data_IF_332694386933
#
_entry.id   IF_332694386933
#
_cell.length_a   1.000
_cell.length_b   1.000
_cell.length_c   1.000
_cell.angle_alpha   90.00
_cell.angle_beta   90.00
_cell.angle_gamma   90.00
#
_symmetry.space_group_name_H-M   'P 1'
#
loop_
_entity.id
_entity.type
_entity.pdbx_description
1 polymer ?
#
# COMPACT_ATOMS: atom_id res chain seq x y z
N UNK A 1 50.52 -25.72 -16.95
CA UNK A 1 50.51 -23.80 -16.46
C UNK A 1 50.63 -23.05 -17.91
N UNK A 2 49.55 -23.03 -18.21
CA UNK A 2 48.73 -22.36 -19.84
C UNK A 2 49.67 -20.61 -19.65
N UNK A 3 50.76 -20.50 -20.25
CA UNK A 3 50.90 -19.15 -20.25
C UNK A 3 50.43 -18.18 -21.21
N UNK A 4 49.51 -17.42 -20.43
CA UNK A 4 48.92 -16.70 -21.71
C UNK A 4 49.50 -15.11 -21.97
N UNK A 5 50.25 -15.06 -23.42
CA UNK A 5 51.05 -13.60 -23.43
C UNK A 5 50.29 -12.47 -23.13
N UNK A 6 50.93 -11.84 -22.93
CA UNK A 6 50.45 -10.61 -22.50
C UNK A 6 49.92 -9.54 -23.29
N UNK A 7 50.47 -9.50 -24.95
CA UNK A 7 49.51 -9.36 -25.63
C UNK A 7 47.93 -9.75 -25.60
N UNK A 8 47.94 -11.31 -25.56
CA UNK A 8 46.77 -11.85 -25.69
C UNK A 8 45.78 -11.69 -24.77
N UNK A 9 46.05 -10.78 -23.34
CA UNK A 9 45.56 -10.28 -22.14
C UNK A 9 44.72 -9.14 -22.58
N UNK A 10 45.93 -8.25 -22.79
CA UNK A 10 45.25 -6.61 -23.52
C UNK A 10 43.98 -6.69 -23.94
N UNK A 11 44.34 -7.74 -25.34
CA UNK A 11 43.23 -7.90 -26.05
C UNK A 11 41.79 -8.48 -25.57
N UNK A 12 41.70 -9.09 -24.74
CA UNK A 12 40.87 -9.60 -23.48
C UNK A 12 40.22 -8.92 -22.58
N UNK A 13 41.15 -7.78 -22.56
CA UNK A 13 40.49 -6.50 -21.43
C UNK A 13 40.12 -5.25 -21.97
N UNK A 14 40.81 -5.42 -23.68
CA UNK A 14 39.80 -4.50 -24.58
C UNK A 14 38.67 -4.76 -24.80
N UNK A 15 38.73 -6.04 -25.20
CA UNK A 15 37.01 -6.50 -25.85
C UNK A 15 36.21 -6.65 -24.34
N UNK A 16 36.83 -6.83 -23.63
CA UNK A 16 36.02 -7.10 -22.07
C UNK A 16 35.15 -5.62 -21.82
N UNK A 17 36.23 -4.27 -21.68
CA UNK A 17 35.59 -3.08 -22.36
C UNK A 17 35.06 -2.38 -22.65
N UNK A 18 35.03 -3.13 -24.73
CA UNK A 18 33.96 -3.08 -25.51
C UNK A 18 32.71 -3.55 -25.24
N UNK A 19 32.39 -4.65 -24.51
CA UNK A 19 31.27 -5.13 -24.15
C UNK A 19 30.42 -4.36 -23.57
N UNK A 20 31.03 -3.76 -22.28
CA UNK A 20 30.70 -3.02 -21.38
C UNK A 20 30.20 -1.53 -21.63
N UNK A 21 30.24 -1.43 -22.83
CA UNK A 21 29.52 -0.20 -23.81
C UNK A 21 28.62 -0.16 -24.12
N UNK A 22 28.04 -2.17 -24.26
CA UNK A 22 26.72 -1.73 -24.89
C UNK A 22 25.71 -2.44 -23.92
N UNK A 23 26.13 -1.97 -22.92
CA UNK A 23 25.30 -2.51 -21.74
C UNK A 23 24.56 -1.23 -21.19
N UNK A 24 23.26 -1.36 -21.17
CA UNK A 24 22.52 0.33 -20.83
C UNK A 24 21.61 -0.65 -19.56
N UNK A 25 22.23 0.52 -18.68
CA UNK A 25 21.75 0.04 -17.19
C UNK A 25 20.30 1.26 -17.32
N UNK A 26 19.36 0.12 -17.31
CA UNK A 26 18.01 1.07 -16.88
C UNK A 26 17.77 0.77 -14.99
N UNK A 27 17.56 2.20 -14.70
CA UNK A 27 17.28 2.22 -13.09
C UNK A 27 15.68 1.40 -12.55
N UNK A 28 15.29 0.82 -12.07
CA UNK A 28 13.64 0.15 -11.54
C UNK A 28 13.13 1.69 -10.79
N UNK A 29 12.37 2.14 -11.30
CA UNK A 29 11.57 3.03 -10.59
C UNK A 29 10.58 2.34 -9.56
N UNK A 30 10.71 3.23 -8.27
CA UNK A 30 10.16 2.34 -7.02
C UNK A 30 11.15 1.63 -6.00
N UNK A 31 11.97 1.75 -6.36
CA UNK A 31 13.34 1.00 -5.20
C UNK A 31 13.85 1.88 -4.11
N UNK A 32 14.72 2.85 -4.72
CA UNK A 32 15.06 3.78 -4.43
C UNK A 32 14.27 4.49 -2.80
N UNK A 33 15.38 5.15 -2.14
CA UNK A 33 14.35 5.44 -0.49
C UNK A 33 13.91 6.87 -1.21
N UNK A 34 12.75 7.80 -0.52
CA UNK A 34 12.17 9.15 -1.27
C UNK A 34 12.55 9.86 -0.21
N UNK A 35 12.94 11.01 -0.25
CA UNK A 35 13.52 11.69 1.05
C UNK A 35 12.14 12.95 0.71
N UNK A 36 11.92 13.13 2.07
CA UNK A 36 10.41 14.01 2.01
C UNK A 36 10.44 15.39 2.95
N UNK A 37 10.31 16.53 2.18
CA UNK A 37 10.13 17.60 3.12
C UNK A 37 8.99 17.83 4.36
N UNK A 38 9.13 18.94 5.12
CA UNK A 38 7.93 19.15 5.94
C UNK A 38 7.19 19.35 5.26
N UNK A 39 5.27 19.13 5.29
CA UNK A 39 4.12 19.50 4.74
C UNK A 39 4.07 18.85 3.40
N UNK A 40 5.22 17.91 3.11
CA UNK A 40 5.07 17.30 1.63
C UNK A 40 3.65 16.14 1.91
N UNK A 41 3.13 16.47 0.59
CA UNK A 41 1.64 15.64 0.31
C UNK A 41 1.76 14.63 0.12
N UNK A 42 1.44 13.22 1.29
CA UNK A 42 1.67 11.70 0.82
C UNK A 42 0.27 11.67 0.25
N UNK A 43 0.06 10.80 -0.91
CA UNK A 43 -0.23 9.77 -1.61
C UNK A 43 -1.32 8.62 -0.83
N UNK A 44 -2.28 8.44 -0.33
CA UNK A 44 -2.59 6.85 0.15
C UNK A 44 -3.48 6.79 -0.61
N UNK A 45 -3.18 5.36 -0.82
CA UNK A 45 -3.76 4.14 -2.02
C UNK A 45 -4.51 3.36 -1.45
N UNK A 46 -5.25 2.55 -2.32
CA UNK A 46 -6.53 1.98 -1.95
C UNK A 46 -5.68 1.18 -2.88
N UNK A 47 -5.34 -0.89 -2.36
CA UNK A 47 -4.98 -1.83 -3.62
C UNK A 47 -6.33 -2.98 -3.53
N UNK A 48 -6.68 -3.03 -2.80
CA UNK A 48 -8.32 -4.03 -2.64
C UNK A 48 -8.37 -4.42 -1.46
N UNK A 49 -9.50 -4.65 -1.13
CA UNK A 49 -10.39 -6.14 0.18
C UNK A 49 -9.94 -6.99 0.04
N UNK A 50 -9.22 -7.85 1.19
CA UNK A 50 -8.38 -9.10 1.16
C UNK A 50 -9.40 -9.88 2.45
N UNK A 51 -9.68 -11.04 2.56
CA UNK A 51 -10.57 -11.94 3.75
C UNK A 51 -9.06 -13.46 3.68
N UNK A 52 -9.11 -13.38 4.92
CA UNK A 52 -8.53 -14.82 5.54
C UNK A 52 -9.62 -15.89 4.94
N UNK A 53 -10.47 -15.67 5.49
CA UNK A 53 -11.67 -16.95 4.76
C UNK A 53 -12.17 -17.24 3.44
N UNK A 54 -12.26 -15.60 2.81
CA UNK A 54 -12.86 -15.33 1.42
C UNK A 54 -11.64 -15.30 0.44
N UNK A 55 -11.31 -16.43 -0.47
CA UNK A 55 -10.52 -15.75 -1.53
C UNK A 55 -10.69 -15.04 -2.43
N UNK A 56 -11.94 -14.55 -2.62
CA UNK A 56 -11.91 -13.52 -3.62
C UNK A 56 -12.05 -12.43 -3.26
N UNK A 57 -11.00 -11.28 -3.74
CA UNK A 57 -10.78 -10.28 -3.50
C UNK A 57 -11.81 -9.20 -4.09
N UNK A 58 -12.11 -7.67 -3.40
CA UNK A 58 -13.01 -7.12 -3.59
C UNK A 58 -12.09 -5.36 -4.30
N UNK A 59 -12.92 -4.72 -4.96
CA UNK A 59 -11.98 -3.18 -4.48
C UNK A 59 -12.65 -2.38 -3.69
N UNK A 60 -12.67 -1.57 -2.97
CA UNK A 60 -12.30 -0.46 -1.62
C UNK A 60 -13.45 -0.33 -2.41
N UNK A 61 -13.58 0.67 -3.32
CA UNK A 61 -15.20 1.07 -3.79
C UNK A 61 -16.48 0.44 -4.20
N UNK A 62 -15.95 -1.18 -3.78
CA UNK A 62 -17.40 -1.21 -3.44
C UNK A 62 -17.95 -1.90 -2.40
N UNK A 63 -17.56 -0.94 -1.52
CA UNK A 63 -18.29 -0.42 -0.39
C UNK A 63 -18.70 0.81 -0.39
N UNK A 64 -20.14 0.89 0.34
CA UNK A 64 -20.30 2.23 0.02
C UNK A 64 -19.68 3.79 0.71
N UNK A 65 -18.97 3.35 1.90
CA UNK A 65 -18.69 4.57 2.62
C UNK A 65 -17.33 5.05 2.08
N UNK A 66 -16.69 4.65 0.83
CA UNK A 66 -15.37 5.08 0.33
C UNK A 66 -15.99 5.32 -0.68
N UNK A 67 -17.41 5.52 -1.28
CA UNK A 67 -17.81 6.40 -2.83
C UNK A 67 -17.44 7.62 -2.77
N UNK A 68 -16.71 8.69 -3.82
CA UNK A 68 -16.44 9.54 -4.10
C UNK A 68 -18.06 10.52 -4.23
N UNK A 69 -17.81 11.67 -3.93
CA UNK A 69 -18.94 12.42 -4.22
C UNK A 69 -19.13 12.57 -5.70
N UNK A 70 -20.47 12.69 -6.37
CA UNK A 70 -20.74 12.81 -7.38
C UNK A 70 -20.66 10.98 -8.01
N UNK A 71 -20.07 10.12 -7.58
CA UNK A 71 -20.25 8.91 -8.34
C UNK A 71 -19.11 8.45 -9.09
N UNK A 72 -18.13 9.34 -9.60
CA UNK A 72 -17.06 9.32 -10.23
C UNK A 72 -15.74 8.38 -9.28
N UNK A 73 -15.81 7.24 -9.51
CA UNK A 73 -14.54 6.50 -9.03
C UNK A 73 -13.38 7.59 -9.52
N UNK A 74 -12.28 7.06 -8.95
CA UNK A 74 -10.85 7.36 -9.71
C UNK A 74 -10.33 6.48 -10.53
N UNK A 75 -9.52 7.11 -10.93
CA UNK A 75 -8.88 5.85 -12.28
C UNK A 75 -7.86 5.62 -11.40
N UNK A 76 -7.75 4.18 -11.82
CA UNK A 76 -6.65 3.08 -11.22
C UNK A 76 -5.56 3.41 -11.64
N UNK A 77 -4.38 3.64 -11.03
CA UNK A 77 -3.01 3.92 -11.72
C UNK A 77 -1.45 2.66 -11.52
N UNK A 78 -0.81 2.29 -11.85
CA UNK A 78 0.22 1.26 -11.43
C UNK A 78 1.09 2.02 -11.05
N UNK A 79 1.57 2.21 -9.85
CA UNK A 79 3.14 2.54 -9.01
C UNK A 79 4.13 2.33 -9.50
N UNK A 80 4.69 1.26 -9.88
CA UNK A 80 5.66 0.95 -10.27
C UNK A 80 6.20 -0.41 -11.16
N UNK A 81 6.82 -0.74 -11.79
CA UNK A 81 6.97 -2.14 -13.02
C UNK A 81 6.93 -3.50 -12.26
N UNK A 82 6.75 -4.07 -10.92
CA UNK A 82 6.23 -5.09 -10.40
C UNK A 82 4.90 -5.52 -10.16
N UNK A 83 4.44 -3.88 -9.86
CA UNK A 83 2.72 -3.99 -10.23
C UNK A 83 2.10 -4.05 -11.54
N UNK A 84 2.67 -3.34 -12.53
CA UNK A 84 2.54 -3.93 -13.52
C UNK A 84 2.58 -5.08 -14.20
N UNK A 85 3.79 -5.83 -13.88
CA UNK A 85 3.84 -6.91 -14.29
C UNK A 85 3.08 -8.23 -13.43
N UNK A 86 2.63 -7.63 -12.07
CA UNK A 86 1.87 -8.38 -11.54
C UNK A 86 0.25 -7.94 -12.11
N UNK A 87 -0.12 -6.84 -12.42
CA UNK A 87 -1.97 -6.81 -13.08
C UNK A 87 -2.20 -6.06 -11.96
N UNK A 88 -1.36 -5.81 -10.90
CA UNK A 88 -1.85 -4.79 -9.71
C UNK A 88 -1.95 -3.66 -9.95
N UNK A 89 -3.46 -3.05 -10.12
CA UNK A 89 -3.91 -1.56 -10.24
C UNK A 89 -3.93 -1.01 -8.93
N UNK A 90 -3.89 -0.25 -8.65
CA UNK A 90 -4.22 0.82 -6.89
C UNK A 90 -4.99 1.87 -7.03
N UNK A 91 -5.84 2.29 -6.65
CA UNK A 91 -6.74 3.52 -6.94
C UNK A 91 -6.58 4.73 -5.71
N UNK A 92 -5.81 5.91 -6.05
CA UNK A 92 -5.84 7.01 -4.99
C UNK A 92 -7.50 6.88 -3.57
N UNK A 93 -7.39 7.18 -2.17
CA UNK A 93 -8.17 7.18 -2.00
C UNK A 93 -8.03 9.22 -1.41
N UNK A 94 -9.24 9.55 -0.44
CA UNK A 94 -9.41 10.93 -0.51
C UNK A 94 -8.72 10.99 1.13
N UNK A 95 -7.74 10.47 1.50
CA UNK A 95 -6.74 10.45 2.51
C UNK A 95 -5.78 11.57 2.41
N UNK A 96 -5.75 12.77 3.28
CA UNK A 96 -4.87 13.68 2.89
C UNK A 96 -3.73 13.32 4.07
N UNK A 97 -2.69 12.81 3.84
CA UNK A 97 -1.69 13.17 4.99
C UNK A 97 -0.50 14.23 4.23
N UNK A 98 -0.17 14.68 5.20
CA UNK A 98 1.24 15.95 4.92
C UNK A 98 2.49 15.15 5.45
N UNK A 99 3.54 15.03 5.17
CA UNK A 99 4.92 15.00 5.83
C UNK A 99 4.84 15.29 7.20
N UNK A 100 5.56 14.88 8.20
CA UNK A 100 5.57 15.79 9.73
C UNK A 100 4.63 16.79 9.95
N UNK A 101 3.65 16.54 9.93
CA UNK A 101 2.45 17.68 9.79
C UNK A 101 1.09 16.90 10.61
N UNK A 102 1.31 16.89 11.99
CA UNK A 102 -0.02 16.11 12.44
C UNK A 102 -1.44 16.65 11.96
N UNK A 103 -2.03 16.11 11.47
CA UNK A 103 -3.62 16.35 11.25
C UNK A 103 -4.95 15.38 12.01
N UNK A 104 -5.40 16.45 12.56
CA UNK A 104 -6.76 16.19 13.77
C UNK A 104 -7.87 15.47 12.80
N UNK A 105 -8.38 14.11 13.10
CA UNK A 105 -10.14 14.15 12.46
C UNK A 105 -10.04 14.52 11.32
N UNK A 106 -9.90 14.05 10.06
CA UNK A 106 -10.49 14.89 8.88
C UNK A 106 -11.52 13.52 8.30
N UNK A 107 -12.83 13.92 8.51
CA UNK A 107 -13.90 13.26 7.53
C UNK A 107 -13.92 13.40 6.34
N UNK A 108 -13.90 12.07 5.85
CA UNK A 108 -13.58 11.63 4.32
C UNK A 108 -14.95 11.40 3.57
N UNK A 109 -15.87 11.31 4.30
CA UNK A 109 -17.33 11.26 3.78
C UNK A 109 -18.03 11.45 4.63
N UNK A 110 -19.24 12.59 4.12
CA UNK A 110 -20.39 13.11 4.67
C UNK A 110 -21.52 12.14 4.97
N UNK A 111 -21.70 11.22 6.38
CA UNK A 111 -22.72 10.27 6.39
C UNK A 111 -23.37 10.11 5.07
N UNK A 112 -23.12 9.28 4.22
CA UNK A 112 -24.36 8.76 3.19
C UNK A 112 -25.76 7.72 4.03
N UNK A 113 -26.66 8.46 3.73
CA UNK A 113 -27.67 6.75 4.18
C UNK A 113 -27.48 6.16 3.57
N UNK A 114 -26.98 4.86 4.44
CA UNK A 114 -27.34 3.48 3.75
C UNK A 114 -28.17 2.74 3.38
N UNK A 115 -28.74 2.15 2.11
CA UNK A 115 -29.87 1.53 2.18
C UNK A 115 -29.45 0.04 2.51
N UNK A 116 -30.80 -0.43 2.91
CA UNK A 116 -30.98 -1.98 2.98
C UNK A 116 -29.96 -2.95 2.33
N UNK A 117 -29.96 -2.78 1.23
CA UNK A 117 -29.15 -3.87 -0.12
C UNK A 117 -27.46 -3.61 0.54
N UNK A 118 -27.04 -2.15 0.64
CA UNK A 118 -25.76 -1.61 0.67
C UNK A 118 -25.38 -2.29 2.73
N UNK A 119 -26.39 -2.04 3.38
CA UNK A 119 -26.12 -2.73 4.62
C UNK A 119 -25.83 -4.07 4.64
N UNK A 120 -26.60 -5.06 3.96
CA UNK A 120 -26.48 -6.09 4.02
C UNK A 120 -25.66 -6.88 2.92
N UNK A 121 -24.92 -6.28 2.20
CA UNK A 121 -23.36 -6.12 1.58
C UNK A 121 -22.51 -5.73 2.78
N UNK A 122 -22.50 -4.79 3.30
CA UNK A 122 -21.22 -4.60 4.39
C UNK A 122 -21.40 -5.81 5.61
N UNK A 123 -22.40 -6.21 5.73
CA UNK A 123 -22.97 -6.99 7.14
C UNK A 123 -22.25 -8.44 7.07
N UNK A 124 -21.90 -8.62 5.73
CA UNK A 124 -21.49 -9.83 4.53
C UNK A 124 -20.05 -9.73 4.68
N UNK A 125 -19.86 -8.19 4.17
CA UNK A 125 -18.15 -8.01 4.46
C UNK A 125 -17.34 -8.46 5.37
N UNK A 126 -18.73 -8.08 6.62
CA UNK A 126 -17.40 -8.17 8.16
C UNK A 126 -17.54 -9.28 8.74
N UNK A 127 -18.68 -9.77 8.32
CA UNK A 127 -18.89 -11.54 8.50
C UNK A 127 -17.86 -12.52 7.96
N UNK A 128 -17.09 -12.34 6.47
CA UNK A 128 -16.15 -12.91 5.56
C UNK A 128 -14.72 -12.05 6.01
N UNK A 129 -14.73 -11.04 7.42
CA UNK A 129 -13.53 -11.22 7.58
C UNK A 129 -12.82 -10.13 6.80
N UNK A 130 -13.14 -9.33 5.89
CA UNK A 130 -12.75 -8.97 4.99
C UNK A 130 -11.93 -7.54 5.27
N UNK A 131 -10.72 -7.41 5.24
CA UNK A 131 -9.49 -5.66 5.80
C UNK A 131 -9.44 -5.64 4.63
N UNK A 132 -9.10 -3.90 4.77
CA UNK A 132 -8.96 -3.22 3.73
C UNK A 132 -7.23 -2.71 3.54
N UNK A 133 -6.88 -3.27 2.57
CA UNK A 133 -5.31 -2.56 2.04
C UNK A 133 -5.13 -1.39 1.62
N UNK A 134 -4.70 -0.40 2.26
CA UNK A 134 -3.95 0.17 1.72
C UNK A 134 -2.43 1.07 1.53
N UNK A 135 -1.72 1.65 1.07
CA UNK A 135 -0.27 2.01 0.39
C UNK A 135 -0.03 3.18 0.81
N UNK A 136 0.94 3.67 1.54
CA UNK A 136 1.44 4.94 1.29
C UNK A 136 3.06 4.78 1.07
N UNK A 137 3.69 5.44 -0.05
CA UNK A 137 5.11 5.25 -0.43
C UNK A 137 5.39 4.55 -0.88
N UNK A 138 4.86 3.34 -1.38
CA UNK A 138 4.80 2.13 -1.32
C UNK A 138 4.58 1.14 -0.70
N UNK A 139 4.78 1.57 0.58
CA UNK A 139 4.57 0.46 2.07
C UNK A 139 3.35 0.16 2.06
N UNK A 140 2.58 -1.39 2.14
CA UNK A 140 1.46 -1.48 2.72
C UNK A 140 1.48 -1.24 4.04
N UNK A 141 -0.19 -0.45 4.31
CA UNK A 141 -0.44 -0.34 5.79
C UNK A 141 -0.19 -1.60 6.74
N UNK A 142 0.22 -1.59 8.24
CA UNK A 142 -0.25 -2.49 8.79
C UNK A 142 -1.02 -2.31 9.86
N UNK A 143 -1.38 -2.91 10.72
CA UNK A 143 -2.47 -3.20 12.33
C UNK A 143 -1.32 -3.59 13.34
N UNK A 144 -0.87 -3.23 14.26
CA UNK A 144 -0.68 -3.81 15.35
C UNK A 144 -1.67 -4.76 15.89
N UNK A 145 -0.72 -6.16 15.95
CA UNK A 145 -1.88 -7.71 16.73
C UNK A 145 -0.87 -7.91 17.65
N UNK A 146 -1.48 -9.31 18.45
CA UNK A 146 -0.61 -9.98 18.91
C UNK A 146 -0.90 -11.53 18.76
N UNK A 147 0.40 -11.95 18.65
CA UNK A 147 0.53 -13.86 18.18
C UNK A 147 -0.55 -14.30 19.52
N UNK A 148 -1.23 -15.23 19.28
CA UNK A 148 -1.75 -16.55 20.36
C UNK A 148 -0.33 -16.60 21.26
N UNK A 149 0.85 -16.42 21.36
CA UNK A 149 2.34 -16.43 22.60
C UNK A 149 2.46 -15.18 22.58
N UNK A 150 1.57 -14.19 22.61
CA UNK A 150 1.54 -12.77 23.29
C UNK A 150 2.41 -11.81 22.41
N UNK A 151 2.97 -11.82 22.04
CA UNK A 151 4.33 -11.44 20.80
C UNK A 151 3.64 -10.73 20.08
N UNK A 152 4.16 -9.37 19.82
CA UNK A 152 4.33 -8.19 18.77
C UNK A 152 3.68 -8.94 17.24
N UNK A 153 3.07 -8.91 16.75
CA UNK A 153 2.66 -9.09 15.65
C UNK A 153 2.06 -7.64 14.45
N UNK A 154 2.06 -7.75 13.52
CA UNK A 154 1.34 -6.30 12.14
C UNK A 154 0.84 -7.62 11.43
N UNK A 155 -0.62 -6.81 10.91
CA UNK A 155 -1.12 -7.51 10.15
C UNK A 155 -1.32 -6.49 8.31
N UNK A 156 -1.46 -7.15 7.62
CA UNK A 156 -1.67 -6.32 6.35
C UNK A 156 -3.07 -5.29 6.86
N UNK A 157 -3.25 -4.00 6.54
CA UNK A 157 -4.87 -3.44 6.31
C UNK A 157 -5.65 -3.64 7.16
N UNK A 158 -6.40 -3.05 7.86
CA UNK A 158 -7.59 -3.15 8.76
C UNK A 158 -8.58 -3.50 8.41
N UNK A 159 -9.89 -4.87 9.66
CA UNK A 159 -10.74 -4.80 9.43
C UNK A 159 -11.73 -3.84 8.97
N UNK A 160 -12.96 -4.02 8.19
CA UNK A 160 -14.14 -3.23 7.91
C UNK A 160 -15.06 -2.80 8.98
N UNK A 161 -14.68 -3.96 9.88
CA UNK A 161 -15.48 -4.10 11.10
C UNK A 161 -15.42 -5.65 11.55
N UNK A 162 -16.26 -5.83 13.32
CA UNK A 162 -16.21 -6.32 14.08
C UNK A 162 -17.46 -7.03 13.76
N UNK A 163 -17.81 -8.83 14.52
CA UNK A 163 -19.29 -8.64 15.08
C UNK A 163 -19.09 -8.78 16.88
N UNK A 164 -19.93 -8.46 17.53
CA UNK A 164 -19.29 -8.87 19.03
C UNK A 164 -20.37 -10.21 18.90
N UNK A 165 -19.33 -11.07 20.46
CA UNK A 165 -19.67 -12.35 20.80
C UNK A 165 -21.16 -12.06 21.34
N UNK A 166 -21.53 -11.07 22.29
CA UNK A 166 -22.51 -10.94 23.06
C UNK A 166 -23.71 -10.75 22.69
N UNK A 167 -24.24 -9.37 21.44
CA UNK A 167 -25.12 -8.75 21.02
C UNK A 167 -25.54 -9.12 19.61
N UNK A 168 -24.60 -10.01 18.94
CA UNK A 168 -24.77 -10.76 17.40
C UNK A 168 -24.77 -9.73 16.93
N UNK A 169 -24.34 -8.27 16.82
CA UNK A 169 -24.43 -6.95 15.95
C UNK A 169 -23.49 -6.54 15.70
N UNK A 170 -23.23 -5.81 14.26
CA UNK A 170 -22.13 -5.87 13.26
C UNK A 170 -21.90 -4.04 14.24
N UNK A 171 -20.23 -4.07 14.42
CA UNK A 171 -20.07 -3.08 14.67
C UNK A 171 -19.05 -2.35 13.19
N UNK A 172 -18.92 -1.11 13.17
CA UNK A 172 -18.31 -0.28 12.01
C UNK A 172 -16.39 0.25 12.80
N UNK A 173 -15.60 -0.07 11.61
CA UNK A 173 -14.26 0.66 11.96
C UNK A 173 -14.44 1.58 11.30
N UNK A 174 -15.24 3.18 11.56
CA UNK A 174 -14.82 4.54 10.67
C UNK A 174 -14.08 5.39 11.03
N UNK A 175 -13.52 5.36 12.36
CA UNK A 175 -12.34 6.20 12.54
C UNK A 175 -10.63 5.22 12.75
N UNK A 176 -9.86 5.61 11.98
CA UNK A 176 -8.78 5.53 11.39
C UNK A 176 -7.73 6.58 12.34
N UNK A 177 -6.83 5.71 12.86
CA UNK A 177 -5.39 6.43 13.43
C UNK A 177 -4.35 6.18 12.59
N UNK A 178 -3.70 7.17 11.80
CA UNK A 178 -2.29 6.75 11.65
C UNK A 178 -1.22 7.48 11.65
N UNK A 179 -0.01 6.04 12.60
CA UNK A 179 0.93 6.18 12.45
C UNK A 179 1.89 6.06 11.71
N UNK A 180 2.75 7.31 11.25
CA UNK A 180 3.62 6.91 10.03
C UNK A 180 5.21 7.39 10.86
N UNK A 181 6.01 6.30 10.34
CA UNK A 181 7.54 6.32 10.88
C UNK A 181 8.48 6.16 9.58
N UNK A 182 9.24 7.55 10.07
CA UNK A 182 10.39 7.56 9.19
C UNK A 182 11.82 7.52 9.83
N UNK A 183 12.68 7.63 8.87
CA UNK A 183 13.77 7.80 8.72
C UNK A 183 14.54 9.42 9.16
N UNK A 184 15.30 9.40 10.27
CA UNK A 184 16.04 11.12 9.96
C UNK A 184 17.34 10.40 9.78
N UNK A 185 17.88 11.39 8.57
CA UNK A 185 19.46 10.92 8.43
C UNK A 185 20.45 11.09 9.26
N UNK A 186 21.11 10.97 9.82
CA UNK A 186 22.21 11.18 10.98
C UNK A 186 23.37 11.89 10.34
N UNK A 187 23.45 12.94 8.94
CA UNK A 187 24.27 13.84 8.41
C UNK A 187 23.27 14.75 7.91
N UNK A 188 22.93 15.77 8.32
CA UNK A 188 22.79 17.20 7.43
C UNK A 188 23.97 18.01 8.39
N UNK A 189 24.78 18.35 7.94
CA UNK A 189 25.78 19.23 8.02
C UNK A 189 25.69 20.12 6.96
#
# INVERSE_FOLDING_TARGET
>A
WIGMDRMSLVLLILFGISLSALVDGFYLPGIAPIDYEEGFPLEVFANRLVSPVNKVPYSLYSIPFFELEGGKRPRSKHRNLGQILAGEMVTPTKFEIEMMVPSSCLSISTGTSLDDKQIRKLASRIKDEYRVRLNVDNMPLVVRSKTPSGEDAFLFGFPIGAQSPDDKKFYLFNHLNFTILYHIPAHVT
#
